data_IF_290601277539
#
_entry.id   IF_290601277539
#
_cell.length_a   1.000
_cell.length_b   1.000
_cell.length_c   1.000
_cell.angle_alpha   90.00
_cell.angle_beta   90.00
_cell.angle_gamma   90.00
#
_symmetry.space_group_name_H-M   'P 1'
#
loop_
_entity.id
_entity.type
_entity.pdbx_description
1 polymer ?
#
# COMPACT_ATOMS: atom_id res chain seq x y z
N UNK A 1 -23.90 -16.06 -51.65
CA UNK A 1 -22.69 -16.10 -50.54
C UNK A 1 -21.87 -15.06 -50.86
N UNK A 2 -22.46 -13.91 -49.85
CA UNK A 2 -22.59 -12.70 -50.33
C UNK A 2 -21.15 -12.21 -49.47
N UNK A 3 -20.07 -11.63 -50.16
CA UNK A 3 -18.70 -11.33 -49.68
C UNK A 3 -19.08 -9.43 -49.24
N UNK A 4 -20.05 -9.58 -48.70
CA UNK A 4 -19.81 -7.80 -48.35
C UNK A 4 -19.65 -7.79 -46.67
N UNK A 5 -19.46 -8.93 -45.88
CA UNK A 5 -19.22 -8.80 -44.33
C UNK A 5 -17.92 -8.39 -43.92
N UNK A 6 -16.63 -8.86 -44.94
CA UNK A 6 -14.93 -8.72 -44.66
C UNK A 6 -15.20 -7.53 -44.57
N UNK A 7 -15.21 -6.23 -45.00
CA UNK A 7 -15.25 -4.72 -44.18
C UNK A 7 -15.92 -4.02 -42.81
N UNK A 8 -16.28 -5.00 -42.33
CA UNK A 8 -17.12 -4.43 -40.68
C UNK A 8 -16.06 -4.28 -40.03
N UNK A 9 -14.57 -4.26 -40.27
CA UNK A 9 -13.60 -3.92 -39.38
C UNK A 9 -12.49 -2.53 -39.50
N UNK A 10 -13.29 -1.49 -40.23
CA UNK A 10 -12.56 -0.79 -40.61
C UNK A 10 -12.09 0.41 -40.04
N UNK A 11 -12.67 0.26 -38.25
CA UNK A 11 -12.31 1.57 -37.63
C UNK A 11 -12.46 1.23 -36.04
N UNK A 12 -11.68 0.22 -35.44
CA UNK A 12 -11.21 -0.08 -34.25
C UNK A 12 -9.68 0.51 -34.42
N UNK A 13 -9.52 2.10 -33.78
CA UNK A 13 -8.54 2.87 -33.52
C UNK A 13 -8.20 3.07 -32.13
N UNK A 14 -7.53 1.39 -31.72
CA UNK A 14 -7.09 1.17 -30.53
C UNK A 14 -5.80 2.39 -30.37
N UNK A 15 -6.59 3.56 -29.63
CA UNK A 15 -5.53 4.66 -28.63
C UNK A 15 -4.40 4.13 -28.28
N UNK A 16 -3.37 3.45 -28.61
CA UNK A 16 -1.88 3.59 -27.83
C UNK A 16 -1.80 4.90 -27.85
N UNK A 17 -2.49 5.87 -27.17
CA UNK A 17 -1.48 6.85 -26.82
C UNK A 17 -0.49 6.30 -25.56
N UNK A 18 0.50 5.90 -26.02
CA UNK A 18 1.40 5.84 -24.54
C UNK A 18 1.81 6.86 -23.78
N UNK A 19 1.06 6.81 -22.45
CA UNK A 19 0.83 8.27 -21.80
C UNK A 19 2.03 8.62 -22.09
N UNK A 20 3.16 9.61 -21.86
CA UNK A 20 4.32 9.67 -21.41
C UNK A 20 4.89 9.78 -19.92
N UNK A 21 5.79 8.38 -19.46
CA UNK A 21 5.99 8.30 -17.68
C UNK A 21 5.82 9.70 -17.43
N UNK A 22 6.04 10.35 -18.03
CA UNK A 22 5.93 11.95 -16.81
C UNK A 22 4.66 12.33 -16.30
N UNK A 23 3.68 11.81 -17.13
CA UNK A 23 2.03 12.17 -16.47
C UNK A 23 1.29 10.77 -16.49
N UNK A 24 1.71 10.20 -15.88
CA UNK A 24 1.74 8.74 -15.20
C UNK A 24 1.93 8.84 -13.27
N UNK A 25 1.05 9.55 -12.87
CA UNK A 25 0.94 9.49 -11.34
C UNK A 25 0.24 8.71 -10.59
N UNK A 26 1.02 7.58 -10.69
CA UNK A 26 0.63 5.98 -9.88
C UNK A 26 0.65 6.19 -8.34
N UNK A 27 0.40 7.33 -7.88
CA UNK A 27 0.44 7.58 -6.39
C UNK A 27 -1.32 6.96 -5.87
N UNK A 28 -1.37 5.53 -5.66
CA UNK A 28 -1.69 5.36 -4.69
C UNK A 28 -2.22 5.71 -3.27
N UNK A 29 -2.72 6.81 -2.92
CA UNK A 29 -3.11 6.95 -1.17
C UNK A 29 -3.84 5.85 -0.07
N UNK A 30 -3.09 5.82 0.90
CA UNK A 30 -3.85 4.85 1.38
C UNK A 30 -5.53 5.07 2.30
N UNK A 31 -5.80 6.26 1.60
CA UNK A 31 -7.26 6.35 1.44
C UNK A 31 -7.91 5.57 0.19
N UNK A 32 -7.27 5.54 -1.24
CA UNK A 32 -7.99 5.19 -1.98
C UNK A 32 -7.97 3.47 -1.88
N UNK A 33 -6.86 2.94 -0.93
CA UNK A 33 -6.78 1.45 -0.68
C UNK A 33 -7.61 0.94 0.64
N UNK A 34 -7.71 2.02 1.47
CA UNK A 34 -9.15 1.89 2.14
C UNK A 34 -10.43 1.69 2.07
N UNK A 35 -10.70 3.02 0.38
CA UNK A 35 -11.89 2.95 0.12
C UNK A 35 -12.36 1.50 -0.96
N UNK A 36 -11.04 1.31 -1.34
CA UNK A 36 -11.45 0.24 -2.44
C UNK A 36 -10.90 -1.42 -1.22
N UNK A 37 -10.69 -1.64 -0.23
CA UNK A 37 -11.00 -2.60 0.62
C UNK A 37 -11.59 -2.91 1.27
N UNK A 38 -12.11 -1.56 1.58
CA UNK A 38 -13.69 -1.71 2.12
C UNK A 38 -15.01 -2.34 1.21
N UNK A 39 -14.64 -2.12 -0.22
CA UNK A 39 -15.79 -1.79 -1.15
C UNK A 39 -15.57 -3.90 -1.57
N UNK A 40 -13.93 -4.29 -2.15
CA UNK A 40 -13.89 -5.79 -2.21
C UNK A 40 -13.68 -6.79 -1.15
N UNK A 41 -13.98 -6.38 -0.17
CA UNK A 41 -14.17 -7.43 1.26
C UNK A 41 -12.66 -7.40 1.75
N UNK A 42 -11.72 -6.89 1.18
CA UNK A 42 -10.14 -7.36 1.54
C UNK A 42 -9.46 -7.75 2.90
N UNK A 43 -9.52 -8.55 3.47
CA UNK A 43 -9.20 -9.34 4.76
C UNK A 43 -8.33 -8.24 4.86
N UNK A 44 -7.63 -7.66 6.64
CA UNK A 44 -6.41 -6.95 6.62
C UNK A 44 -6.48 -7.95 8.11
N UNK A 45 -7.05 -8.29 8.74
CA UNK A 45 -6.72 -9.47 10.24
C UNK A 45 -7.16 -10.55 9.79
N UNK A 46 -6.67 -11.00 11.33
CA UNK A 46 -6.71 -12.83 11.42
C UNK A 46 -8.34 -13.02 11.72
N UNK A 47 -9.04 -11.88 12.46
CA UNK A 47 -10.43 -11.69 12.45
C UNK A 47 -11.74 -11.82 11.89
N UNK A 48 -11.10 -11.35 10.37
CA UNK A 48 -11.86 -11.25 9.28
C UNK A 48 -12.46 -9.74 8.79
N UNK A 49 -12.57 -8.95 9.67
CA UNK A 49 -12.87 -7.33 9.71
C UNK A 49 -11.93 -6.64 9.03
N UNK A 50 -12.66 -5.34 7.96
CA UNK A 50 -11.89 -4.80 7.37
C UNK A 50 -12.38 -3.32 8.35
N UNK A 51 -11.27 -2.26 8.98
CA UNK A 51 -11.44 -1.14 9.20
C UNK A 51 -11.94 -0.33 9.12
N UNK A 52 -13.07 0.35 10.49
CA UNK A 52 -14.42 1.18 10.25
C UNK A 52 -14.06 2.38 9.88
N UNK A 53 -13.30 2.86 9.79
CA UNK A 53 -12.31 3.69 9.59
C UNK A 53 -10.64 4.28 9.16
N UNK A 54 -10.27 4.94 8.49
CA UNK A 54 -8.89 5.09 7.79
C UNK A 54 -8.36 5.47 8.88
N UNK A 55 -8.61 5.72 10.39
CA UNK A 55 -7.31 6.27 11.42
C UNK A 55 -7.48 4.73 12.13
N UNK A 56 -8.30 3.93 12.18
CA UNK A 56 -8.11 2.53 12.68
C UNK A 56 -7.11 1.47 11.60
N UNK A 57 -7.46 1.96 10.49
CA UNK A 57 -6.76 1.40 9.74
C UNK A 57 -5.27 1.90 9.56
N UNK A 58 -4.77 3.03 9.45
CA UNK A 58 -3.48 3.37 9.87
C UNK A 58 -3.01 3.08 11.70
N UNK A 59 -3.75 2.59 11.98
CA UNK A 59 -3.32 1.73 13.83
C UNK A 59 -3.33 0.51 13.87
N UNK A 60 -3.65 -0.60 12.43
CA UNK A 60 -3.61 -1.68 12.61
C UNK A 60 -2.22 -2.02 11.60
N UNK A 61 -1.82 -0.99 10.85
CA UNK A 61 -0.31 -0.87 9.92
C UNK A 61 -0.02 -1.04 10.88
N UNK A 62 0.77 0.69 11.65
CA UNK A 62 1.55 0.59 12.44
C UNK A 62 1.92 -0.35 13.75
N UNK A 63 0.89 -1.16 14.02
CA UNK A 63 1.03 -1.98 14.88
C UNK A 63 1.55 -3.12 14.87
N UNK A 64 1.16 -3.37 13.18
CA UNK A 64 2.23 -4.77 12.71
C UNK A 64 3.59 -4.40 12.20
N UNK A 65 3.79 -3.13 12.18
CA UNK A 65 5.12 -2.82 11.69
C UNK A 65 5.81 -2.20 13.28
N UNK A 66 5.21 -2.22 14.36
CA UNK A 66 5.77 -1.80 15.53
C UNK A 66 5.80 -3.42 15.96
N UNK A 67 5.16 -4.45 15.78
CA UNK A 67 5.35 -5.77 16.13
C UNK A 67 6.25 -6.19 15.80
N UNK A 68 6.76 -6.04 14.22
CA UNK A 68 7.23 -7.50 13.32
C UNK A 68 7.42 -6.26 11.77
N UNK A 69 8.78 -5.51 11.87
CA UNK A 69 8.99 -4.93 10.61
C UNK A 69 9.39 -5.35 9.06
N UNK A 70 10.11 -6.80 9.40
CA UNK A 70 9.76 -7.20 7.98
C UNK A 70 8.79 -7.92 7.93
N UNK A 71 8.03 -9.01 8.01
CA UNK A 71 6.59 -9.48 7.95
C UNK A 71 5.69 -8.04 8.18
N UNK A 72 5.50 -7.14 8.44
CA UNK A 72 4.75 -6.00 8.41
C UNK A 72 5.29 -5.44 6.54
N UNK A 73 6.56 -5.66 6.14
CA UNK A 73 6.64 -5.15 5.15
C UNK A 73 5.98 -6.32 4.30
N UNK A 74 6.19 -7.74 4.38
CA UNK A 74 5.49 -8.65 3.36
C UNK A 74 4.24 -8.11 3.50
N UNK A 75 3.68 -7.77 4.24
CA UNK A 75 2.36 -7.49 4.54
C UNK A 75 1.48 -6.57 3.19
N UNK A 76 2.49 -5.44 3.40
CA UNK A 76 2.15 -4.27 2.68
C UNK A 76 2.55 -4.53 1.20
N UNK A 77 3.85 -5.65 0.82
CA UNK A 77 3.71 -5.82 -0.38
C UNK A 77 2.30 -6.75 -0.67
N UNK A 78 1.53 -7.64 0.13
CA UNK A 78 0.32 -8.17 -0.18
C UNK A 78 -0.74 -7.74 -0.81
N UNK A 79 -0.71 -6.13 0.01
CA UNK A 79 -1.82 -5.19 -0.34
C UNK A 79 -1.39 -4.98 -1.63
N UNK A 80 -0.36 -4.20 -2.26
CA UNK A 80 0.09 -3.54 -3.06
C UNK A 80 0.00 -4.67 -4.39
N UNK A 81 -0.14 -5.90 -4.12
CA UNK A 81 0.01 -7.02 -5.58
C UNK A 81 -1.17 -6.94 -6.02
N UNK A 82 -2.68 -6.18 -5.34
CA UNK A 82 -3.76 -6.38 -5.54
C UNK A 82 -4.22 -5.25 -6.22
N UNK A 83 -3.55 -4.69 -6.94
CA UNK A 83 -3.54 -3.49 -7.98
C UNK A 83 -2.75 -4.18 -9.37
N UNK A 84 -2.54 -5.63 -9.16
CA UNK A 84 -2.05 -6.28 -10.63
C UNK A 84 -0.68 -5.80 -11.06
N UNK A 85 -0.35 -6.88 -11.82
CA UNK A 85 1.06 -6.99 -12.06
C UNK A 85 1.55 -6.07 -12.79
N UNK A 86 0.77 -5.12 -13.31
CA UNK A 86 1.63 -3.85 -14.13
C UNK A 86 1.25 -2.73 -13.44
N UNK A 87 0.79 -2.91 -11.89
CA UNK A 87 1.25 -1.51 -11.20
C UNK A 87 2.49 -1.56 -10.03
N UNK A 88 3.08 -0.13 -10.17
CA UNK A 88 4.03 0.09 -9.53
C UNK A 88 3.84 -0.31 -8.04
N UNK A 89 3.56 -1.58 -7.64
CA UNK A 89 3.28 -2.11 -6.09
C UNK A 89 4.34 -1.81 -5.30
N UNK A 90 5.54 -1.98 -5.51
CA UNK A 90 6.49 -1.49 -4.77
C UNK A 90 6.43 -0.19 -4.02
N UNK A 91 6.50 1.22 -5.04
CA UNK A 91 5.78 2.32 -4.84
C UNK A 91 4.73 2.29 -4.24
N UNK A 92 3.72 1.54 -4.10
CA UNK A 92 2.32 1.42 -3.61
C UNK A 92 2.43 1.24 -2.36
N UNK A 93 3.10 0.18 -1.89
CA UNK A 93 3.50 0.05 -0.49
C UNK A 93 4.13 0.63 0.27
N UNK A 94 4.92 1.58 -0.31
CA UNK A 94 5.45 2.33 0.33
C UNK A 94 4.88 3.72 0.90
N UNK A 95 4.15 3.60 -0.79
CA UNK A 95 3.10 5.34 0.09
C UNK A 95 2.23 4.59 0.80
N UNK A 96 1.79 3.18 1.15
CA UNK A 96 1.01 2.92 1.96
C UNK A 96 1.45 3.03 3.13
N UNK A 97 2.86 2.74 4.10
CA UNK A 97 3.54 2.82 5.07
C UNK A 97 3.61 4.17 5.02
N UNK A 98 4.05 5.21 3.91
CA UNK A 98 4.23 6.24 4.50
C UNK A 98 2.93 7.54 5.02
N UNK A 99 1.54 7.23 3.90
CA UNK A 99 0.80 7.66 4.70
C UNK A 99 0.34 7.29 5.98
N UNK A 100 0.56 5.97 6.33
CA UNK A 100 0.04 5.49 7.59
C UNK A 100 0.49 6.16 8.64
N UNK A 101 2.09 6.35 8.25
CA UNK A 101 3.15 6.60 9.58
C UNK A 101 2.51 8.24 9.72
N UNK A 102 2.36 9.01 8.65
CA UNK A 102 1.46 9.94 8.80
C UNK A 102 1.42 11.12 10.00
N UNK A 103 0.56 11.32 10.75
CA UNK A 103 0.42 12.02 11.96
C UNK A 103 0.75 10.88 13.28
N UNK A 104 1.57 9.81 12.73
CA UNK A 104 1.47 9.08 14.54
C UNK A 104 2.79 9.21 14.18
N UNK A 105 3.97 9.41 13.38
CA UNK A 105 5.28 9.40 13.58
C UNK A 105 5.76 10.76 13.94
N UNK A 106 6.75 10.83 14.60
CA UNK A 106 7.62 12.28 15.31
C UNK A 106 9.14 11.81 15.35
N UNK A 107 9.68 12.24 14.41
CA UNK A 107 10.81 12.10 14.00
C UNK A 107 11.90 12.48 14.93
N UNK A 108 12.96 11.75 16.19
CA UNK A 108 13.64 12.20 16.74
C UNK A 108 15.45 11.76 15.71
N UNK A 109 15.62 12.97 15.06
CA UNK A 109 16.80 12.77 14.94
C UNK A 109 18.08 12.69 15.22
N UNK A 110 18.25 13.15 16.47
CA UNK A 110 19.33 12.65 17.55
C UNK A 110 19.40 10.98 17.85
N UNK A 111 18.42 10.16 18.26
CA UNK A 111 18.24 8.73 18.51
C UNK A 111 18.12 7.94 17.12
N UNK A 112 17.88 8.96 15.98
CA UNK A 112 17.77 8.37 14.35
C UNK A 112 16.40 7.24 14.60
N UNK A 113 15.11 7.93 15.84
CA UNK A 113 14.46 6.99 15.53
C UNK A 113 12.77 7.35 14.58
N UNK A 114 11.87 6.90 14.85
CA UNK A 114 10.35 7.70 14.70
C UNK A 114 9.92 6.64 15.75
N UNK A 115 9.40 7.31 16.69
CA UNK A 115 9.02 7.75 17.61
C UNK A 115 7.14 7.54 16.92
N UNK A 116 6.16 6.42 17.38
CA UNK A 116 4.60 6.49 16.89
C UNK A 116 3.86 6.64 18.02
N UNK A 117 2.67 7.23 17.94
CA UNK A 117 1.80 7.87 19.03
C UNK A 117 0.35 7.88 18.17
N UNK A 118 -0.82 7.37 19.14
CA UNK A 118 -1.70 7.73 18.67
C UNK A 118 -2.67 7.57 20.07
N UNK A 119 -3.83 8.65 20.20
CA UNK A 119 -4.64 7.84 20.82
C UNK A 119 -5.60 6.79 20.91
N UNK A 120 -6.40 6.08 21.52
CA UNK A 120 -7.23 5.59 22.26
C UNK A 120 -8.57 5.96 21.63
N UNK A 121 -9.80 5.68 22.04
CA UNK A 121 -10.90 6.36 21.81
C UNK A 121 -11.41 6.50 23.05
N UNK A 122 -11.39 8.40 23.43
CA UNK A 122 -11.52 9.08 24.75
C UNK A 122 -10.35 9.21 25.62
N UNK A 123 -8.94 8.66 25.29
CA UNK A 123 -7.58 8.37 25.97
C UNK A 123 -6.49 9.55 25.38
N UNK A 124 -5.73 9.73 26.14
CA UNK A 124 -4.85 11.10 25.90
C UNK A 124 -3.91 10.40 24.48
N UNK A 125 -2.88 11.27 23.53
CA UNK A 125 -2.09 10.65 23.00
C UNK A 125 -0.82 10.25 23.75
N UNK A 126 -0.64 8.80 23.74
CA UNK A 126 0.38 7.73 23.60
C UNK A 126 1.31 7.70 23.10
N UNK A 127 2.88 6.99 23.46
CA UNK A 127 3.52 6.22 22.41
C UNK A 127 3.47 4.87 22.59
N UNK A 128 3.41 4.46 21.41
CA UNK A 128 2.98 3.01 21.38
C UNK A 128 4.21 2.48 20.98
N UNK A 129 5.60 2.91 21.12
CA UNK A 129 6.82 2.34 20.01
C UNK A 129 7.63 3.30 19.35
N UNK A 130 8.75 2.63 18.76
CA UNK A 130 9.38 3.24 18.14
C UNK A 130 10.25 2.34 16.43
N UNK A 131 10.47 3.06 15.50
CA UNK A 131 10.95 2.79 14.37
C UNK A 131 12.46 3.25 13.78
N UNK A 132 13.09 2.20 14.30
CA UNK A 132 14.71 2.87 14.28
C UNK A 132 14.74 3.01 12.64
N UNK A 133 15.56 3.79 12.37
CA UNK A 133 15.60 4.36 10.16
C UNK A 133 16.34 2.81 10.02
N UNK A 134 17.30 2.06 10.70
CA UNK A 134 17.92 1.13 10.34
C UNK A 134 16.77 0.07 9.46
N UNK A 135 15.74 0.09 10.72
CA UNK A 135 14.56 -1.16 10.41
C UNK A 135 13.64 -0.73 9.12
N UNK A 136 13.65 0.19 9.22
CA UNK A 136 12.98 0.89 7.67
C UNK A 136 13.59 0.11 6.24
N UNK A 137 15.14 -0.18 6.19
CA UNK A 137 15.52 -1.32 5.17
C UNK A 137 14.72 -2.50 5.31
N UNK A 138 14.76 -3.60 6.61
CA UNK A 138 13.59 -4.19 6.83
C UNK A 138 12.29 -4.41 5.74
N UNK A 139 11.59 -3.14 6.30
CA UNK A 139 10.49 -2.98 5.84
C UNK A 139 10.40 -3.40 4.07
N UNK A 140 11.65 -2.49 3.78
CA UNK A 140 11.60 -2.71 2.38
C UNK A 140 11.99 -3.62 1.84
N UNK A 141 12.74 -4.44 2.03
CA UNK A 141 13.21 -6.07 1.96
C UNK A 141 12.06 -6.88 1.94
N UNK A 142 10.94 -6.84 3.01
CA UNK A 142 9.74 -7.86 3.16
C UNK A 142 8.84 -7.34 1.96
N UNK A 143 8.75 -5.90 1.65
CA UNK A 143 8.10 -5.49 0.41
C UNK A 143 8.84 -6.14 -1.36
N UNK A 144 10.20 -6.24 -0.99
CA UNK A 144 10.36 -6.83 -1.94
C UNK A 144 10.56 -8.44 -2.12
N UNK A 145 10.63 -8.99 -1.02
CA UNK A 145 10.88 -10.77 -0.82
C UNK A 145 9.14 -10.94 -1.61
N UNK A 146 8.61 -10.10 -1.14
CA UNK A 146 6.46 -10.64 -1.46
C UNK A 146 6.62 -10.19 -2.76
N UNK A 147 6.94 -9.26 -3.22
CA UNK A 147 7.30 -8.67 -5.00
C UNK A 147 7.82 -9.93 -5.50
N UNK A 148 8.72 -10.21 -5.44
CA UNK A 148 9.29 -10.27 -6.04
C UNK A 148 8.93 -12.15 -5.92
N UNK A 149 8.96 -13.05 -4.86
CA UNK A 149 8.31 -14.12 -5.04
C UNK A 149 6.56 -14.09 -5.33
N UNK A 150 6.40 -12.87 -5.55
CA UNK A 150 4.95 -13.14 -6.54
C UNK A 150 5.15 -12.80 -8.14
N UNK A 151 6.36 -12.11 -8.65
CA UNK A 151 6.81 -12.11 -10.03
C UNK A 151 7.39 -13.25 -10.62
N UNK A 152 8.16 -13.99 -9.74
CA UNK A 152 8.86 -15.39 -9.96
C UNK A 152 10.25 -15.34 -10.10
N UNK A 153 10.46 -14.20 -9.48
CA UNK A 153 12.23 -13.79 -10.17
C UNK A 153 13.05 -13.92 -8.98
#
# INVERSE_FOLDING_TARGET
MDSEDANAFEYEYLFEREIPRSYLEHSVSLKEVFKRGRSDGMLLDEEGSFPSTLEEFRKVIMSAILSDVYDAGRWLGGIARTFGARAPAYEIANKIFSDSLGSFGHIDQNRQYVDVYWANDGEDLECHGGIEFGSICDIEDGIKDELDSWLGI
#
